data_IF_051961871272
#
_entry.id   IF_051961871272
#
_cell.length_a   1.000
_cell.length_b   1.000
_cell.length_c   1.000
_cell.angle_alpha   90.00
_cell.angle_beta   90.00
_cell.angle_gamma   90.00
#
_symmetry.space_group_name_H-M   'P 1'
#
loop_
_entity.id
_entity.type
_entity.pdbx_description
1 polymer ?
#
# COMPACT_ATOMS: atom_id res chain seq x y z
N UNK A 1 -17.87 -30.86 -5.23
CA UNK A 1 -18.88 -29.54 -5.03
C UNK A 1 -17.96 -28.43 -5.14
N UNK A 2 -19.38 -27.05 -5.75
CA UNK A 2 -18.79 -26.03 -6.11
C UNK A 2 -19.30 -25.37 -5.13
N UNK A 3 -18.96 -24.28 -3.88
CA UNK A 3 -19.57 -23.33 -2.99
C UNK A 3 -19.36 -21.95 -3.39
N UNK A 4 -19.85 -20.69 -3.21
CA UNK A 4 -20.00 -19.40 -3.91
C UNK A 4 -19.15 -18.81 -2.62
N UNK A 5 -18.09 -17.83 -2.58
CA UNK A 5 -17.53 -17.01 -1.73
C UNK A 5 -16.98 -15.92 -1.86
N UNK A 6 -17.26 -14.94 -1.50
CA UNK A 6 -16.81 -13.42 -1.25
C UNK A 6 -15.50 -13.27 -2.62
N UNK A 7 -14.59 -14.28 -2.89
CA UNK A 7 -13.23 -14.42 -3.83
C UNK A 7 -14.02 -14.99 -4.70
N UNK A 8 -15.13 -15.98 -5.20
CA UNK A 8 -15.30 -16.90 -6.22
C UNK A 8 -15.78 -18.12 -6.18
N UNK A 9 -16.02 -18.77 -7.00
CA UNK A 9 -16.77 -20.07 -6.34
C UNK A 9 -15.39 -20.88 -6.23
N UNK A 10 -15.42 -22.09 -5.29
CA UNK A 10 -14.46 -22.64 -4.55
C UNK A 10 -14.84 -24.02 -4.54
N UNK A 11 -13.91 -25.10 -5.19
CA UNK A 11 -14.39 -26.49 -5.42
C UNK A 11 -13.74 -26.93 -4.54
N UNK A 12 -14.71 -28.01 -3.78
CA UNK A 12 -13.94 -29.22 -2.82
C UNK A 12 -14.86 -30.56 -2.82
N UNK A 13 -13.93 -31.55 -2.73
CA UNK A 13 -14.20 -33.00 -3.12
C UNK A 13 -13.18 -33.90 -2.61
N UNK A 14 -13.38 -35.22 -2.05
CA UNK A 14 -12.31 -36.25 -2.14
C UNK A 14 -11.20 -36.73 -2.97
N UNK A 15 -10.12 -36.46 -3.15
CA UNK A 15 -9.33 -36.70 -4.05
C UNK A 15 -8.62 -37.98 -3.83
N UNK A 16 -8.78 -39.07 -4.91
CA UNK A 16 -8.24 -40.05 -5.13
C UNK A 16 -6.47 -39.76 -5.66
N UNK A 17 -5.61 -40.58 -5.02
CA UNK A 17 -4.50 -39.82 -4.85
C UNK A 17 -3.25 -39.08 -6.03
N UNK A 18 -4.09 -38.54 -7.47
CA UNK A 18 -3.22 -37.55 -8.19
C UNK A 18 -3.51 -36.27 -7.61
N UNK A 19 -2.40 -35.83 -7.47
CA UNK A 19 -2.41 -34.25 -6.97
C UNK A 19 -2.45 -33.51 -8.63
N UNK A 20 -3.44 -33.36 -9.09
CA UNK A 20 -3.84 -32.33 -9.75
C UNK A 20 -4.72 -31.04 -9.12
N UNK A 21 -3.94 -30.15 -8.71
CA UNK A 21 -4.32 -28.68 -7.84
C UNK A 21 -4.94 -27.59 -9.63
N UNK A 22 -5.81 -28.13 -10.07
CA UNK A 22 -5.75 -27.11 -11.12
C UNK A 22 -6.84 -25.43 -10.56
N UNK A 23 -5.47 -24.70 -10.38
CA UNK A 23 -5.82 -22.98 -10.50
C UNK A 23 -6.62 -22.98 -11.62
N UNK A 24 -7.68 -22.85 -11.59
CA UNK A 24 -8.59 -21.91 -12.32
C UNK A 24 -8.06 -20.87 -12.37
N UNK A 25 -7.02 -20.11 -13.43
CA UNK A 25 -7.10 -19.26 -14.10
C UNK A 25 -7.82 -18.22 -14.48
N UNK A 26 -8.31 -17.29 -13.87
CA UNK A 26 -9.18 -16.39 -15.16
C UNK A 26 -9.08 -16.07 -16.12
N UNK A 27 -9.64 -16.54 -17.01
CA UNK A 27 -9.41 -15.98 -18.23
C UNK A 27 -9.03 -14.94 -19.43
N UNK A 28 -8.58 -14.11 -17.97
CA UNK A 28 -7.92 -12.78 -18.49
C UNK A 28 -6.42 -13.00 -18.97
N UNK A 29 -5.76 -12.25 -19.69
CA UNK A 29 -4.42 -11.73 -19.79
C UNK A 29 -3.67 -11.47 -18.68
N UNK A 30 -2.60 -12.06 -18.34
CA UNK A 30 -1.57 -11.48 -17.39
C UNK A 30 -1.69 -10.00 -17.36
N UNK A 31 -1.58 -9.52 -18.77
CA UNK A 31 -1.14 -8.25 -18.94
C UNK A 31 -2.64 -7.33 -18.38
N UNK A 32 -3.86 -7.92 -18.83
CA UNK A 32 -4.97 -7.45 -18.47
C UNK A 32 -5.22 -7.49 -17.12
N UNK A 33 -4.36 -8.21 -16.30
CA UNK A 33 -4.76 -7.93 -15.32
C UNK A 33 -3.96 -7.37 -14.16
N UNK A 34 -2.72 -6.57 -14.59
CA UNK A 34 -1.78 -5.97 -14.39
C UNK A 34 -2.47 -5.13 -14.88
N UNK A 35 -2.73 -4.46 -15.85
CA UNK A 35 -3.54 -3.10 -16.30
C UNK A 35 -4.03 -2.76 -15.15
N UNK A 36 -5.24 -3.37 -15.48
CA UNK A 36 -6.39 -3.04 -14.43
C UNK A 36 -5.96 -2.62 -12.92
N UNK A 37 -5.12 -3.86 -12.19
CA UNK A 37 -4.58 -3.71 -11.09
C UNK A 37 -3.95 -2.05 -10.83
N UNK A 38 -3.00 -1.44 -12.12
CA UNK A 38 -2.31 -0.57 -11.93
C UNK A 38 -3.21 0.78 -12.29
N UNK A 39 -4.28 1.08 -12.95
CA UNK A 39 -5.84 1.52 -13.26
C UNK A 39 -5.91 1.89 -11.82
N UNK A 40 -6.53 1.05 -10.87
CA UNK A 40 -7.08 1.19 -9.96
C UNK A 40 -6.51 2.07 -8.81
N UNK A 41 -4.98 1.58 -8.71
CA UNK A 41 -4.09 1.97 -8.12
C UNK A 41 -3.26 3.35 -8.36
N UNK A 42 -3.26 3.60 -9.30
CA UNK A 42 -2.57 4.94 -10.00
C UNK A 42 -3.97 6.48 -9.63
N UNK A 43 -3.36 7.04 -8.87
CA UNK A 43 -3.94 8.09 -8.54
C UNK A 43 -3.74 9.27 -9.90
N UNK A 44 -4.47 9.09 -10.24
CA UNK A 44 -5.19 10.19 -11.31
C UNK A 44 -5.37 11.11 -11.58
N UNK A 45 -4.95 12.17 -10.26
CA UNK A 45 -4.92 13.15 -9.86
C UNK A 45 -4.47 13.87 -10.83
N UNK A 46 -5.07 15.15 -11.79
CA UNK A 46 -3.92 15.83 -12.62
C UNK A 46 -3.77 17.08 -11.02
N UNK A 47 -2.85 17.52 -11.74
CA UNK A 47 -1.87 18.41 -10.61
C UNK A 47 -3.21 18.92 -9.46
N UNK A 48 -3.01 18.96 -8.70
CA UNK A 48 -3.85 19.08 -7.51
C UNK A 48 -3.36 19.87 -7.10
N UNK A 49 -3.89 21.25 -6.69
CA UNK A 49 -3.42 22.15 -5.59
C UNK A 49 -2.96 21.28 -4.78
N UNK A 50 -1.60 21.24 -4.21
CA UNK A 50 -1.66 20.95 -2.40
C UNK A 50 -1.58 21.83 -1.74
N UNK A 51 -2.80 20.69 -0.58
CA UNK A 51 -2.71 21.79 0.76
C UNK A 51 -1.69 21.73 1.39
N UNK A 52 -1.16 23.22 1.94
CA UNK A 52 0.20 23.66 2.25
C UNK A 52 0.90 22.65 3.48
N UNK A 53 -0.10 21.53 4.27
CA UNK A 53 0.46 20.56 4.82
C UNK A 53 1.28 19.47 3.83
N UNK A 54 0.70 19.69 2.72
CA UNK A 54 0.59 18.33 1.90
C UNK A 54 1.91 18.61 0.79
N UNK A 55 2.46 19.91 0.61
CA UNK A 55 3.58 20.61 0.14
C UNK A 55 4.72 20.28 1.32
N UNK A 56 4.57 20.73 2.22
CA UNK A 56 5.12 20.64 3.67
C UNK A 56 5.72 19.06 3.88
N UNK A 57 4.95 18.01 3.44
CA UNK A 57 5.06 16.79 4.03
C UNK A 57 5.99 16.07 2.80
N UNK A 58 5.71 16.48 1.49
CA UNK A 58 6.34 16.16 0.07
C UNK A 58 7.53 16.91 0.30
N UNK A 59 7.93 18.00 0.97
CA UNK A 59 9.35 18.87 0.90
C UNK A 59 9.96 18.09 2.05
N UNK A 60 9.42 17.91 2.69
CA UNK A 60 10.15 16.86 4.26
C UNK A 60 10.54 15.48 4.06
N UNK A 61 10.10 14.75 2.98
CA UNK A 61 10.14 13.44 2.81
C UNK A 61 11.61 13.39 1.29
N UNK A 62 11.23 14.40 0.67
CA UNK A 62 12.33 14.74 -0.06
C UNK A 62 13.75 15.03 0.19
N UNK A 63 13.44 15.96 1.13
CA UNK A 63 14.62 16.19 1.94
C UNK A 63 15.45 15.32 3.12
N UNK A 64 14.39 14.70 3.77
CA UNK A 64 15.20 13.39 4.89
C UNK A 64 15.22 11.88 4.01
N UNK A 65 14.51 11.68 3.14
CA UNK A 65 14.25 10.21 2.69
C UNK A 65 15.16 10.31 0.85
N UNK A 66 16.39 9.31 0.88
CA UNK A 66 16.87 9.02 -0.27
C UNK A 66 17.29 7.53 -0.32
N UNK A 67 17.54 7.21 -1.46
CA UNK A 67 18.28 5.69 -2.09
C UNK A 67 19.69 6.55 -1.98
N UNK A 68 20.73 5.34 -1.55
CA UNK A 68 21.90 5.21 -1.82
C UNK A 68 22.48 4.31 -3.52
N UNK A 69 23.37 4.23 -4.13
CA UNK A 69 24.13 3.78 -5.06
C UNK A 69 23.28 2.61 -4.98
N UNK A 70 23.23 2.11 -4.22
CA UNK A 70 22.83 0.32 -4.13
C UNK A 70 21.47 -0.05 -3.96
N UNK A 71 20.91 0.91 -3.75
CA UNK A 71 19.23 0.82 -3.41
C UNK A 71 18.55 0.95 -2.45
N UNK A 72 19.46 1.51 -1.12
CA UNK A 72 19.07 1.16 0.24
C UNK A 72 18.54 2.42 0.13
N UNK A 73 17.64 2.79 1.58
CA UNK A 73 17.11 4.52 1.83
C UNK A 73 17.93 4.32 2.87
N UNK A 74 18.14 5.72 2.71
CA UNK A 74 18.80 6.90 3.81
C UNK A 74 17.64 7.34 4.31
N UNK A 75 17.09 7.79 5.59
CA UNK A 75 16.53 8.80 6.31
C UNK A 75 17.16 9.51 7.27
N UNK A 76 16.81 10.83 7.40
CA UNK A 76 17.40 12.14 8.01
C UNK A 76 16.63 11.78 9.56
N UNK A 77 17.02 10.92 10.61
CA UNK A 77 15.76 11.27 11.34
C UNK A 77 16.43 12.11 12.14
N UNK A 78 15.41 12.74 13.24
CA UNK A 78 15.52 13.98 13.47
C UNK A 78 16.12 13.22 15.39
N UNK A 79 17.47 13.74 15.59
CA UNK A 79 17.58 13.14 17.21
C UNK A 79 16.76 14.48 18.27
N UNK A 80 16.00 13.67 19.15
CA UNK A 80 15.54 14.87 19.72
C UNK A 80 16.40 14.97 20.92
N UNK A 81 16.54 16.60 20.89
CA UNK A 81 16.90 16.77 22.08
C UNK A 81 15.71 16.41 23.31
N UNK A 82 16.20 15.73 24.34
CA UNK A 82 15.58 14.81 24.93
C UNK A 82 14.64 15.66 26.17
N UNK A 83 15.23 17.23 26.22
CA UNK A 83 15.07 17.81 26.69
C UNK A 83 13.60 18.39 26.40
N UNK A 84 13.17 18.47 25.00
CA UNK A 84 11.62 19.48 24.63
C UNK A 84 10.72 18.17 24.72
N UNK A 85 10.62 17.28 25.32
CA UNK A 85 9.51 15.96 25.20
C UNK A 85 8.91 16.29 26.34
N UNK A 86 8.91 16.80 27.30
CA UNK A 86 8.16 17.68 28.71
C UNK A 86 6.61 18.48 27.99
N UNK A 87 6.28 17.85 27.10
CA UNK A 87 4.69 18.30 27.45
C UNK A 87 3.81 18.10 26.38
N UNK A 88 3.10 16.92 26.27
CA UNK A 88 2.06 16.28 25.36
C UNK A 88 0.75 17.17 25.53
N UNK A 89 0.47 18.03 24.76
CA UNK A 89 -0.58 18.95 24.65
C UNK A 89 -1.69 18.04 24.99
N UNK A 90 -2.48 18.00 25.53
CA UNK A 90 -3.70 17.37 26.27
C UNK A 90 -4.59 17.68 25.24
N UNK A 91 -5.06 16.20 24.08
CA UNK A 91 -6.28 16.78 23.33
C UNK A 91 -7.37 17.01 23.29
N UNK A 92 -7.20 18.49 22.90
CA UNK A 92 -8.77 19.11 23.35
C UNK A 92 -9.37 18.74 22.80
N UNK A 93 -10.57 17.67 23.49
CA UNK A 93 -12.01 17.21 22.52
C UNK A 93 -12.90 18.15 22.38
N UNK A 94 -13.05 18.69 21.51
CA UNK A 94 -14.36 19.81 21.22
C UNK A 94 -15.90 19.28 21.35
N UNK A 95 -16.51 18.97 22.57
CA UNK A 95 -17.83 18.90 22.58
C UNK A 95 -18.28 20.05 23.00
#
# INVERSE_FOLDING_TARGET
MFRNTVFGYVAFGAVSQYKCCGFISQVQSIDDCLRKFWEVETITESEKMLSDEEEFCEHHYKTTHKHDETGRYIVHMPVKDIEKLENPKPWQQKD
#
